data_IF_187651509995
#
_entry.id   IF_187651509995
#
_cell.length_a   1.000
_cell.length_b   1.000
_cell.length_c   1.000
_cell.angle_alpha   90.00
_cell.angle_beta   90.00
_cell.angle_gamma   90.00
#
_symmetry.space_group_name_H-M   'P 1'
#
loop_
_entity.id
_entity.type
_entity.pdbx_description
1 polymer ?
#
# COMPACT_ATOMS: atom_id res chain seq x y z
N UNK A 1 -28.10 -46.93 19.55
CA UNK A 1 -27.24 -45.11 19.20
C UNK A 1 -26.95 -45.07 17.85
N UNK A 2 -26.87 -44.08 17.19
CA UNK A 2 -26.62 -43.83 15.97
C UNK A 2 -25.45 -42.57 16.20
N UNK A 3 -24.45 -42.53 15.89
CA UNK A 3 -23.56 -41.29 16.00
C UNK A 3 -23.83 -40.79 14.50
N UNK A 4 -23.91 -39.00 14.69
CA UNK A 4 -24.57 -38.33 13.98
C UNK A 4 -22.84 -37.74 13.78
N UNK A 5 -22.39 -37.97 12.49
CA UNK A 5 -21.04 -37.20 11.56
C UNK A 5 -20.75 -35.77 12.27
N UNK A 6 -20.00 -35.44 12.84
CA UNK A 6 -19.66 -34.33 13.45
C UNK A 6 -19.50 -32.96 12.01
N UNK A 7 -20.21 -31.98 12.73
CA UNK A 7 -19.90 -30.75 12.08
C UNK A 7 -18.18 -30.62 11.30
N UNK A 8 -18.21 -30.72 10.33
CA UNK A 8 -16.83 -30.18 9.37
C UNK A 8 -16.49 -29.08 9.91
N UNK A 9 -15.56 -28.42 10.96
CA UNK A 9 -14.87 -27.33 11.43
C UNK A 9 -14.50 -26.66 10.40
N UNK A 10 -15.05 -26.15 9.37
CA UNK A 10 -14.37 -25.13 8.00
C UNK A 10 -14.07 -23.61 9.50
N UNK A 11 -12.61 -24.50 9.09
CA UNK A 11 -11.81 -23.27 9.82
C UNK A 11 -11.93 -21.55 8.84
N UNK A 12 -12.55 -21.48 9.16
CA UNK A 12 -12.73 -20.06 8.20
C UNK A 12 -11.24 -19.06 8.99
N UNK A 13 -10.47 -19.39 7.77
CA UNK A 13 -9.49 -18.53 7.14
C UNK A 13 -9.61 -17.21 6.91
N UNK A 14 -9.19 -16.49 8.32
CA UNK A 14 -8.98 -15.27 7.81
C UNK A 14 -8.58 -14.71 6.50
N UNK A 15 -9.47 -14.00 5.83
CA UNK A 15 -9.19 -12.99 4.63
C UNK A 15 -8.16 -12.31 4.62
N UNK A 16 -6.96 -11.82 3.81
CA UNK A 16 -6.03 -10.76 3.81
C UNK A 16 -6.20 -10.33 2.18
N UNK A 17 -5.90 -9.06 2.43
CA UNK A 17 -5.26 -7.97 1.01
C UNK A 17 -3.79 -7.91 1.49
N UNK A 18 -2.92 -7.29 0.08
CA UNK A 18 -1.71 -6.66 0.16
C UNK A 18 -1.96 -4.98 -0.57
N UNK A 19 -1.76 -4.07 0.53
CA UNK A 19 -2.26 -2.79 -0.47
C UNK A 19 -1.57 -1.79 -0.84
N UNK A 20 -0.15 -2.40 -1.29
CA UNK A 20 1.09 -2.25 -1.61
C UNK A 20 1.79 -3.58 -1.70
N UNK A 21 2.23 -3.45 -3.32
CA UNK A 21 3.48 -4.30 -3.64
C UNK A 21 3.78 -3.72 -5.10
N UNK A 22 5.05 -4.22 -4.91
CA UNK A 22 5.56 -4.21 -7.06
C UNK A 22 5.52 -5.83 -7.01
N UNK A 23 5.21 -6.39 -7.74
CA UNK A 23 4.83 -7.43 -8.68
C UNK A 23 5.23 -7.42 -10.23
N UNK A 24 5.57 -6.22 -10.33
CA UNK A 24 5.43 -5.62 -11.31
C UNK A 24 7.51 -4.95 -11.10
N UNK A 25 7.48 -5.65 -10.27
CA UNK A 25 9.18 -5.20 -10.14
C UNK A 25 9.90 -6.42 -10.94
N UNK A 26 11.16 -6.14 -11.48
CA UNK A 26 11.96 -7.04 -12.23
C UNK A 26 12.44 -8.89 -11.27
N UNK A 27 12.19 -8.17 -10.06
CA UNK A 27 12.69 -9.40 -8.79
C UNK A 27 11.78 -10.22 -8.74
N UNK A 28 10.28 -9.70 -9.46
CA UNK A 28 9.06 -10.74 -9.23
C UNK A 28 8.63 -11.05 -10.74
N UNK A 29 8.55 -10.04 -11.03
CA UNK A 29 7.84 -10.10 -12.66
C UNK A 29 7.96 -11.45 -13.36
N UNK A 30 9.15 -11.73 -13.56
CA UNK A 30 9.23 -13.07 -13.98
C UNK A 30 8.77 -14.51 -13.42
N UNK A 31 8.72 -14.60 -12.47
CA UNK A 31 7.49 -15.51 -11.33
C UNK A 31 6.36 -15.54 -10.92
N UNK A 32 5.85 -13.97 -11.68
CA UNK A 32 4.31 -13.74 -11.16
C UNK A 32 3.03 -14.26 -10.71
N UNK A 33 3.26 -15.42 -11.67
CA UNK A 33 2.37 -16.52 -11.49
C UNK A 33 2.59 -16.95 -10.31
N UNK A 34 3.39 -17.72 -10.08
CA UNK A 34 3.79 -18.44 -8.41
C UNK A 34 4.02 -17.93 -7.43
N UNK A 35 4.06 -16.63 -7.45
CA UNK A 35 4.39 -15.51 -6.71
C UNK A 35 2.88 -15.40 -6.20
N UNK A 36 1.53 -14.87 -7.22
CA UNK A 36 0.01 -14.74 -6.73
C UNK A 36 -0.37 -16.39 -6.39
N UNK A 37 0.03 -17.55 -6.58
CA UNK A 37 -0.35 -18.40 -6.20
C UNK A 37 0.09 -18.85 -4.78
N UNK A 38 1.49 -18.66 -4.46
CA UNK A 38 1.61 -18.60 -3.28
C UNK A 38 0.78 -17.57 -1.74
N UNK A 39 0.36 -16.41 -2.56
CA UNK A 39 -0.22 -15.75 -2.07
C UNK A 39 -1.63 -15.77 -1.57
N UNK A 40 -2.54 -16.37 -2.88
CA UNK A 40 -3.67 -16.93 -2.64
C UNK A 40 -3.74 -17.91 -1.63
N UNK A 41 -2.54 -19.01 -1.57
CA UNK A 41 -2.52 -20.19 -0.45
C UNK A 41 -2.75 -19.48 0.98
N UNK A 42 -1.61 -18.69 0.98
CA UNK A 42 -1.71 -17.94 2.29
C UNK A 42 -2.53 -16.99 2.63
N UNK A 43 -3.91 -17.00 2.10
CA UNK A 43 -5.27 -16.35 2.27
C UNK A 43 -5.17 -14.90 2.23
N UNK A 44 -4.06 -14.66 1.12
CA UNK A 44 -4.29 -13.26 -0.01
C UNK A 44 -4.63 -12.80 -0.79
N UNK A 45 -6.43 -12.16 -0.74
CA UNK A 45 -7.31 -12.58 -1.99
C UNK A 45 -6.98 -11.63 -3.12
N UNK A 46 -6.61 -9.87 -2.10
CA UNK A 46 -6.46 -8.83 -2.71
C UNK A 46 -4.74 -8.64 -2.98
N UNK A 47 -4.51 -7.88 -3.90
CA UNK A 47 -3.17 -7.36 -4.44
C UNK A 47 -2.98 -6.24 -5.03
N UNK A 48 -2.90 -5.10 -4.33
CA UNK A 48 -2.30 -3.48 -5.31
C UNK A 48 -1.09 -3.80 -5.73
N UNK A 49 -1.05 -3.63 -7.12
CA UNK A 49 0.40 -3.79 -8.02
C UNK A 49 0.56 -2.11 -8.13
N UNK A 50 1.62 -1.74 -7.46
CA UNK A 50 1.88 0.02 -8.00
C UNK A 50 2.57 0.06 -8.96
N UNK A 51 2.65 1.10 -9.49
CA UNK A 51 3.38 1.79 -10.66
C UNK A 51 4.22 2.72 -9.63
N UNK A 52 5.29 2.85 -10.29
CA UNK A 52 6.52 4.23 -9.87
C UNK A 52 6.68 4.99 -11.16
N UNK A 53 6.54 4.32 -12.64
CA UNK A 53 6.57 5.05 -13.41
C UNK A 53 5.89 4.80 -14.90
N UNK A 54 5.95 5.22 -16.05
CA UNK A 54 5.29 4.99 -17.09
C UNK A 54 4.95 3.30 -17.36
N UNK A 55 6.30 3.07 -17.85
CA UNK A 55 6.77 1.65 -17.91
C UNK A 55 5.81 0.62 -17.03
N UNK A 56 6.22 0.67 -15.68
CA UNK A 56 6.06 0.30 -14.43
C UNK A 56 4.38 -0.06 -13.87
N UNK A 57 3.61 1.52 -14.33
CA UNK A 57 2.32 1.59 -14.46
C UNK A 57 1.55 0.45 -15.60
N UNK A 58 2.44 0.66 -16.62
CA UNK A 58 1.62 -0.17 -18.24
C UNK A 58 1.87 -1.57 -17.24
N UNK A 59 2.48 -2.47 -16.87
CA UNK A 59 2.97 -3.95 -16.47
C UNK A 59 2.19 -3.87 -15.26
N UNK A 60 1.87 -2.61 -14.24
CA UNK A 60 1.01 -3.08 -13.29
C UNK A 60 -0.42 -3.65 -13.87
N UNK A 61 -0.82 -2.46 -14.96
CA UNK A 61 -2.46 -3.22 -14.96
C UNK A 61 -2.43 -4.12 -15.79
N UNK A 62 -1.24 -4.38 -17.01
CA UNK A 62 -1.27 -6.25 -17.24
C UNK A 62 -1.21 -7.35 -16.47
N UNK A 63 -0.59 -6.58 -15.41
CA UNK A 63 -0.68 -7.85 -14.29
C UNK A 63 -2.06 -8.25 -13.49
N UNK A 64 -3.10 -6.60 -13.30
CA UNK A 64 -4.44 -6.53 -12.58
C UNK A 64 -5.14 -7.18 -13.94
N UNK A 65 -5.01 -7.31 -15.09
CA UNK A 65 -5.71 -7.83 -16.16
C UNK A 65 -5.70 -9.21 -16.47
N UNK A 66 -4.11 -9.50 -15.91
CA UNK A 66 -3.90 -11.32 -15.81
C UNK A 66 -4.38 -12.03 -14.88
N UNK A 67 -4.39 -11.32 -13.98
CA UNK A 67 -5.13 -11.76 -12.08
C UNK A 67 -5.89 -11.51 -11.92
N UNK A 68 -7.35 -12.19 -11.66
CA UNK A 68 -8.52 -11.47 -11.52
C UNK A 68 -8.21 -10.60 -9.86
N UNK A 69 -7.54 -11.52 -8.73
CA UNK A 69 -7.04 -10.73 -7.69
C UNK A 69 -6.30 -9.62 -7.14
N UNK A 70 -5.85 -9.53 -8.77
CA UNK A 70 -4.79 -8.10 -8.85
C UNK A 70 -5.36 -6.62 -8.97
N UNK A 71 -5.06 -5.89 -8.47
CA UNK A 71 -5.41 -4.30 -8.98
C UNK A 71 -4.27 -3.40 -9.10
N UNK A 72 -4.14 -2.30 -10.24
CA UNK A 72 -3.40 -1.87 -9.94
C UNK A 72 -3.38 -0.36 -9.67
N UNK A 73 -2.55 0.52 -8.97
CA UNK A 73 -2.07 2.02 -8.89
C UNK A 73 -1.17 2.43 -10.14
N UNK A 74 -1.31 3.44 -10.93
CA UNK A 74 -0.37 4.13 -11.81
C UNK A 74 -0.19 5.66 -11.12
N UNK A 75 0.79 5.64 -11.03
CA UNK A 75 1.70 7.12 -11.12
C UNK A 75 3.34 7.16 -11.14
N UNK A 76 4.27 8.27 -10.68
CA UNK A 76 5.75 8.55 -10.64
C UNK A 76 5.47 8.83 -8.54
N UNK A 77 6.53 7.82 -8.82
CA UNK A 77 6.80 7.96 -7.48
C UNK A 77 8.12 9.12 -7.67
N UNK A 78 8.45 9.69 -6.76
CA UNK A 78 9.44 10.43 -6.21
C UNK A 78 11.00 10.27 -6.79
N UNK A 79 11.21 9.14 -6.44
CA UNK A 79 12.44 8.54 -7.25
C UNK A 79 12.75 8.38 -8.66
N UNK A 80 11.81 8.35 -8.97
CA UNK A 80 11.60 8.13 -10.51
C UNK A 80 11.24 9.25 -12.15
N UNK A 81 11.32 10.59 -10.96
CA UNK A 81 11.16 11.44 -12.07
C UNK A 81 11.97 12.06 -13.14
N UNK A 82 13.38 11.37 -13.08
CA UNK A 82 14.19 11.86 -14.59
C UNK A 82 13.62 11.84 -15.73
N UNK A 83 13.36 12.51 -16.12
CA UNK A 83 12.68 12.45 -17.95
C UNK A 83 11.43 12.26 -17.56
N UNK A 84 10.66 12.53 -16.64
CA UNK A 84 9.11 12.44 -16.44
C UNK A 84 8.63 14.06 -17.52
N UNK A 85 7.58 13.77 -18.08
CA UNK A 85 6.68 14.87 -19.12
C UNK A 85 5.46 15.05 -18.35
N UNK A 86 5.26 16.42 -18.82
CA UNK A 86 3.49 16.62 -18.31
C UNK A 86 2.96 15.72 -19.30
N UNK A 87 3.26 15.57 -20.44
CA UNK A 87 1.92 14.28 -21.14
C UNK A 87 2.17 13.18 -20.50
N UNK A 88 2.94 12.58 -19.71
CA UNK A 88 2.59 11.33 -18.86
C UNK A 88 1.63 10.88 -18.11
N UNK A 89 1.08 12.64 -17.69
CA UNK A 89 -0.29 12.19 -16.72
C UNK A 89 -1.86 11.75 -17.70
N UNK A 90 -1.55 12.21 -19.30
CA UNK A 90 -2.53 12.02 -20.16
C UNK A 90 -2.78 10.13 -20.12
N UNK A 91 -0.99 9.77 -20.10
CA UNK A 91 -0.88 8.20 -19.93
C UNK A 91 -1.61 7.86 -18.81
N UNK A 92 -1.15 8.15 -17.26
CA UNK A 92 -1.84 7.80 -16.54
C UNK A 92 -3.34 8.01 -16.32
N UNK A 93 -4.16 8.89 -16.88
CA UNK A 93 -5.35 9.66 -17.28
C UNK A 93 -6.07 7.83 -18.14
N UNK A 94 -5.40 7.75 -19.09
CA UNK A 94 -6.05 6.85 -19.96
C UNK A 94 -5.80 5.35 -19.53
N UNK A 95 -5.17 4.72 -18.40
CA UNK A 95 -4.52 3.86 -17.89
C UNK A 95 -5.44 3.78 -16.75
N UNK A 96 -6.26 4.50 -16.23
CA UNK A 96 -7.47 4.93 -15.22
C UNK A 96 -8.64 4.45 -15.45
N UNK A 97 -8.47 4.59 -17.08
CA UNK A 97 -9.90 4.16 -17.37
C UNK A 97 -10.02 2.67 -17.28
N UNK A 98 -9.14 2.12 -17.18
CA UNK A 98 -9.21 0.45 -16.95
C UNK A 98 -10.28 -0.08 -15.67
N UNK A 99 -10.89 -0.40 -15.80
CA UNK A 99 -11.46 -0.81 -14.37
C UNK A 99 -10.68 -1.89 -13.34
N UNK A 100 -9.68 -2.25 -13.36
CA UNK A 100 -8.68 -2.75 -12.63
C UNK A 100 -7.29 -1.56 -11.94
N UNK A 101 -7.94 -0.45 -12.50
CA UNK A 101 -7.16 0.77 -12.04
C UNK A 101 -7.80 1.18 -10.88
N UNK A 102 -7.73 1.37 -9.48
CA UNK A 102 -8.41 1.75 -8.28
C UNK A 102 -7.70 2.88 -7.75
N UNK A 103 -6.72 3.51 -7.89
CA UNK A 103 -6.33 4.39 -7.91
C UNK A 103 -4.43 5.46 -8.66
N UNK A 104 -4.04 6.43 -7.75
CA UNK A 104 -3.08 7.23 -8.58
C UNK A 104 -1.89 6.80 -7.33
N UNK A 105 -1.09 6.71 -8.14
CA UNK A 105 0.38 5.92 -6.65
C UNK A 105 1.54 5.22 -7.57
N UNK A 106 2.48 4.89 -7.08
CA UNK A 106 2.74 5.89 -6.14
C UNK A 106 3.53 6.93 -6.30
N UNK A 107 2.73 8.27 -5.66
CA UNK A 107 3.36 9.39 -5.48
C UNK A 107 3.76 10.24 -4.46
N UNK A 108 4.69 11.16 -4.05
CA UNK A 108 4.92 11.57 -2.86
C UNK A 108 6.49 12.42 -3.25
N UNK A 109 6.95 12.09 -2.08
CA UNK A 109 8.54 12.35 -1.59
C UNK A 109 9.37 12.03 -0.63
N UNK A 110 10.79 12.09 -1.40
CA UNK A 110 11.60 11.46 -0.60
C UNK A 110 12.84 12.29 -0.45
N UNK A 111 13.44 12.59 0.62
CA UNK A 111 14.21 13.96 0.58
C UNK A 111 15.49 12.50 1.39
N UNK A 112 15.78 11.01 2.03
CA UNK A 112 16.58 10.30 1.75
C UNK A 112 17.56 10.42 0.74
N UNK A 113 17.03 9.91 -0.59
CA UNK A 113 18.50 9.70 -1.42
C UNK A 113 18.58 10.98 -2.38
N UNK A 114 17.35 11.88 -1.96
CA UNK A 114 17.47 13.33 -2.74
C UNK A 114 17.51 14.54 -1.97
N UNK A 115 18.76 14.73 -2.31
CA UNK A 115 19.81 16.01 -1.36
C UNK A 115 19.34 17.28 -1.33
N UNK A 116 19.37 17.18 -2.82
CA UNK A 116 19.03 18.81 -3.64
C UNK A 116 17.93 19.55 -3.21
N UNK A 117 17.92 20.73 -3.10
CA UNK A 117 16.60 21.45 -2.68
C UNK A 117 15.66 21.78 -3.96
N UNK A 118 16.37 21.88 -5.15
CA UNK A 118 15.55 21.60 -6.42
C UNK A 118 15.00 20.37 -6.97
N UNK A 119 15.73 19.14 -6.40
CA UNK A 119 14.48 17.90 -6.56
C UNK A 119 13.77 17.70 -5.57
N UNK A 120 13.50 18.40 -4.05
CA UNK A 120 12.46 18.43 -3.63
C UNK A 120 11.15 19.42 -4.34
N UNK A 121 11.87 20.66 -4.64
CA UNK A 121 10.91 21.46 -5.31
C UNK A 121 9.93 20.89 -6.77
N UNK A 122 11.30 19.87 -7.74
CA UNK A 122 10.66 18.96 -8.61
C UNK A 122 10.00 18.08 -8.03
N UNK A 123 9.98 17.37 -6.89
CA UNK A 123 8.78 16.51 -6.24
C UNK A 123 7.67 17.02 -5.63
N UNK A 124 7.99 17.86 -5.17
CA UNK A 124 6.83 18.86 -4.74
C UNK A 124 5.69 18.73 -5.66
N UNK A 125 6.10 19.52 -6.86
CA UNK A 125 5.47 20.17 -8.47
C UNK A 125 4.70 18.74 -8.74
N UNK A 126 5.59 17.62 -8.86
CA UNK A 126 4.78 16.59 -9.29
C UNK A 126 3.83 15.35 -8.35
N UNK A 127 4.19 15.77 -7.01
CA UNK A 127 3.33 14.92 -6.08
C UNK A 127 2.09 15.87 -6.12
N UNK A 128 1.80 16.91 -6.48
CA UNK A 128 0.64 17.72 -6.22
C UNK A 128 -0.41 17.87 -7.65
N UNK A 129 0.73 17.68 -9.08
CA UNK A 129 -0.07 17.01 -10.60
C UNK A 129 -0.94 16.05 -10.46
N UNK A 130 -0.16 15.20 -9.31
CA UNK A 130 -0.76 13.98 -9.08
C UNK A 130 -1.74 14.20 -8.81
N UNK A 131 -2.41 14.76 -7.18
CA UNK A 131 -2.81 15.11 -6.88
C UNK A 131 -4.20 15.40 -7.48
N UNK A 132 -3.87 16.45 -7.79
CA UNK A 132 -5.04 16.93 -9.03
C UNK A 132 -5.24 16.17 -10.21
N UNK A 133 -4.64 14.74 -10.47
CA UNK A 133 -5.01 14.18 -11.51
C UNK A 133 -6.11 13.38 -10.65
N UNK A 134 -5.61 12.61 -9.42
CA UNK A 134 -6.00 11.82 -8.80
C UNK A 134 -7.78 12.30 -8.46
N UNK A 135 -7.92 13.33 -7.89
CA UNK A 135 -8.99 14.70 -7.70
C UNK A 135 -9.89 14.61 -8.90
N UNK A 136 -9.10 15.10 -9.52
CA UNK A 136 -9.80 15.09 -11.31
C UNK A 136 -10.37 13.36 -11.68
N UNK A 137 -9.42 12.31 -11.57
CA UNK A 137 -10.30 11.05 -11.94
C UNK A 137 -11.21 10.51 -10.60
N UNK A 138 -11.63 11.33 -9.16
CA UNK A 138 -12.45 10.56 -8.29
C UNK A 138 -11.56 9.31 -7.66
N UNK A 139 -10.12 9.48 -7.39
CA UNK A 139 -9.37 8.40 -7.40
C UNK A 139 -8.46 8.61 -5.79
N UNK A 140 -8.41 7.46 -5.13
CA UNK A 140 -7.17 7.29 -3.66
C UNK A 140 -6.08 7.42 -4.28
N UNK A 141 -5.03 7.77 -3.26
CA UNK A 141 -3.34 7.74 -3.36
C UNK A 141 -2.71 6.58 -2.52
N UNK A 142 -1.85 6.30 -3.24
CA UNK A 142 -0.84 5.69 -2.23
C UNK A 142 0.25 6.33 -2.24
N UNK A 143 0.88 7.01 -1.15
CA UNK A 143 1.86 7.77 -0.66
C UNK A 143 3.11 7.49 -0.46
N UNK A 144 4.26 7.90 -1.06
CA UNK A 144 5.57 7.28 -0.33
C UNK A 144 5.99 8.81 0.24
N UNK A 145 6.26 8.96 1.46
CA UNK A 145 6.80 9.94 2.72
C UNK A 145 8.24 9.50 3.53
N UNK A 146 9.08 9.80 2.67
CA UNK A 146 10.53 9.37 3.56
C UNK A 146 11.51 10.30 3.85
N UNK A 147 11.57 10.63 4.61
CA UNK A 147 12.28 11.69 5.61
C UNK A 147 11.75 13.04 4.81
N UNK A 148 10.39 13.11 4.57
CA UNK A 148 9.79 14.22 3.98
C UNK A 148 8.31 14.53 4.58
N UNK A 149 8.08 14.11 5.82
CA UNK A 149 6.80 13.66 7.19
C UNK A 149 6.18 15.41 6.34
N UNK A 150 7.15 16.19 7.33
CA UNK A 150 6.60 17.72 7.52
C UNK A 150 5.55 18.01 6.21
N UNK A 151 6.85 18.10 4.99
CA UNK A 151 6.39 18.34 3.78
C UNK A 151 5.23 17.92 2.96
N UNK A 152 5.54 16.75 3.06
CA UNK A 152 4.28 15.60 2.65
C UNK A 152 2.69 16.10 3.56
N UNK A 153 2.81 16.60 4.66
CA UNK A 153 1.29 16.73 5.47
C UNK A 153 1.20 18.16 5.29
N UNK A 154 1.94 19.09 4.66
CA UNK A 154 1.75 20.55 4.41
C UNK A 154 0.94 20.35 3.05
N UNK A 155 1.68 20.04 1.82
CA UNK A 155 1.20 19.59 0.82
C UNK A 155 0.02 18.91 0.72
N UNK A 156 -0.70 18.22 1.93
CA UNK A 156 -1.96 17.73 1.83
C UNK A 156 -2.54 18.48 2.18
N UNK A 157 -2.41 19.48 3.55
CA UNK A 157 -3.06 20.21 3.49
C UNK A 157 -3.72 21.54 2.70
N UNK A 158 -2.49 22.05 1.97
CA UNK A 158 -2.92 23.05 0.48
C UNK A 158 -3.58 22.44 -0.41
N UNK A 159 -3.48 21.22 -0.77
CA UNK A 159 -4.09 20.08 -1.57
C UNK A 159 -4.60 19.10 -1.44
N UNK A 160 -6.30 19.57 -0.62
CA UNK A 160 -6.79 18.24 -0.34
C UNK A 160 -7.02 17.50 -1.26
N UNK A 161 -7.24 16.08 -0.99
CA UNK A 161 -7.58 14.77 -1.26
C UNK A 161 -9.23 14.67 -1.28
N UNK A 162 -9.96 14.99 -2.49
CA UNK A 162 -10.98 14.27 -2.30
C UNK A 162 -11.45 12.86 -1.94
N UNK A 163 -10.63 12.03 -2.40
CA UNK A 163 -11.09 10.50 -2.11
C UNK A 163 -10.20 9.85 -0.79
N UNK A 164 -9.30 11.16 -0.35
CA UNK A 164 -8.40 9.85 0.76
C UNK A 164 -7.16 9.22 -0.12
N UNK A 165 -5.95 8.89 0.47
CA UNK A 165 -4.91 8.20 0.70
C UNK A 165 -4.75 6.79 1.94
N UNK A 166 -3.75 6.50 1.62
CA UNK A 166 -2.56 5.93 2.25
C UNK A 166 -1.03 6.37 2.03
N UNK A 167 -0.64 6.60 3.12
CA UNK A 167 0.56 6.85 3.80
C UNK A 167 1.25 5.32 3.87
N UNK A 168 1.78 5.15 2.59
CA UNK A 168 2.24 3.51 2.55
C UNK A 168 3.76 3.10 3.46
N UNK A 169 4.18 2.20 4.04
CA UNK A 169 5.42 2.31 4.68
C UNK A 169 5.44 3.44 5.76
N UNK A 170 4.17 3.32 7.01
CA UNK A 170 4.15 4.78 7.37
C UNK A 170 5.47 4.53 8.61
N UNK A 171 6.62 6.00 7.94
CA UNK A 171 7.69 5.86 9.31
C UNK A 171 7.76 6.92 9.84
N UNK A 172 6.68 7.70 9.74
CA UNK A 172 6.72 8.87 10.70
C UNK A 172 6.45 8.90 12.39
N UNK A 173 6.13 9.57 12.99
CA UNK A 173 5.94 9.44 14.53
C UNK A 173 4.84 9.52 15.05
N UNK A 174 4.12 9.36 16.17
CA UNK A 174 2.96 9.40 16.52
C UNK A 174 2.33 10.73 16.18
N UNK A 175 2.66 11.96 16.42
CA UNK A 175 2.28 13.28 16.46
C UNK A 175 1.86 13.65 14.98
N UNK A 176 2.73 13.02 14.19
CA UNK A 176 2.34 13.29 12.80
C UNK A 176 1.17 12.20 11.98
N UNK A 177 1.15 10.98 12.46
CA UNK A 177 -0.04 9.82 12.88
C UNK A 177 -1.29 10.99 12.76
N UNK A 178 -1.09 11.60 13.99
CA UNK A 178 -2.33 12.32 14.37
C UNK A 178 -3.13 13.54 13.35
N UNK A 179 -2.08 14.24 12.97
CA UNK A 179 -2.26 15.53 11.75
C UNK A 179 -2.95 15.13 10.63
N UNK A 180 -2.13 13.60 10.26
CA UNK A 180 -2.54 13.09 8.89
C UNK A 180 -4.26 12.15 9.23
N UNK A 181 -4.15 11.73 10.21
CA UNK A 181 -5.50 11.11 10.89
C UNK A 181 -6.91 12.06 10.73
N UNK A 182 -6.13 13.49 11.22
CA UNK A 182 -7.51 14.84 11.10
C UNK A 182 -7.71 15.16 9.74
N UNK A 183 -7.27 14.61 8.45
CA UNK A 183 -7.43 14.51 7.18
C UNK A 183 -7.38 13.76 6.71
N UNK A 184 -7.97 12.58 7.86
CA UNK A 184 -8.71 10.69 7.04
C UNK A 184 -7.63 10.48 6.25
N UNK A 185 -6.66 10.56 6.41
CA UNK A 185 -5.88 9.97 5.89
C UNK A 185 -5.56 8.22 6.33
N UNK A 186 -5.46 7.08 5.17
CA UNK A 186 -4.64 5.73 5.59
C UNK A 186 -3.59 5.42 6.04
N UNK A 187 -3.03 4.33 6.94
CA UNK A 187 -1.55 4.63 7.32
C UNK A 187 -1.24 3.03 6.97
N UNK A 188 -0.51 2.82 5.92
CA UNK A 188 0.19 0.79 5.70
C UNK A 188 1.18 1.16 6.57
N UNK A 189 1.24 -0.43 7.10
CA UNK A 189 2.33 -1.13 7.80
C UNK A 189 3.05 -2.02 7.57
N UNK A 190 4.05 -2.15 7.21
CA UNK A 190 5.06 -3.71 6.69
C UNK A 190 6.14 -4.02 7.53
N UNK A 191 6.65 -4.98 6.81
CA UNK A 191 7.79 -5.49 7.58
C UNK A 191 8.69 -4.91 8.31
N UNK A 192 8.99 -3.60 8.17
CA UNK A 192 9.49 -3.25 9.83
C UNK A 192 8.75 -2.80 10.94
N UNK A 193 7.51 -3.14 11.17
CA UNK A 193 6.65 -3.40 12.34
C UNK A 193 7.36 -4.48 13.27
N UNK A 194 8.47 -5.68 12.65
CA UNK A 194 8.46 -7.46 13.11
C UNK A 194 9.68 -6.96 13.60
N UNK A 195 10.76 -5.81 13.27
CA UNK A 195 12.27 -5.83 13.51
C UNK A 195 12.32 -5.51 15.13
N UNK A 196 13.51 -5.92 15.38
CA UNK A 196 13.75 -5.99 16.50
C UNK A 196 13.95 -4.09 17.64
N UNK A 197 14.49 -3.50 16.53
CA UNK A 197 14.41 -2.09 17.06
C UNK A 197 12.91 -0.56 16.42
N UNK A 198 12.25 -1.79 16.13
CA UNK A 198 11.44 -1.09 15.52
C UNK A 198 9.89 -0.14 16.64
N UNK A 199 10.45 0.60 17.57
CA UNK A 199 10.14 0.61 19.06
C UNK A 199 8.53 2.13 18.30
N UNK A 200 9.32 3.45 17.47
CA UNK A 200 8.33 3.91 16.69
C UNK A 200 7.24 3.22 16.08
N UNK A 201 7.67 2.52 14.39
CA UNK A 201 6.58 2.18 13.96
C UNK A 201 5.50 0.85 14.74
N UNK A 202 5.89 0.69 15.93
CA UNK A 202 4.98 0.02 16.74
C UNK A 202 3.68 0.59 17.40
N UNK A 203 4.44 1.62 18.11
CA UNK A 203 3.86 2.99 18.84
C UNK A 203 2.66 3.42 17.72
N UNK A 204 3.33 3.33 16.79
CA UNK A 204 2.48 4.19 15.38
C UNK A 204 1.02 3.19 15.28
N UNK A 205 1.79 1.54 14.97
CA UNK A 205 0.66 0.90 15.03
C UNK A 205 -0.48 0.73 16.21
N UNK A 206 0.15 0.65 17.22
CA UNK A 206 -0.87 0.74 18.74
C UNK A 206 -2.19 2.07 18.83
N UNK A 207 -1.05 3.01 18.22
CA UNK A 207 -1.69 4.68 18.29
C UNK A 207 -2.78 4.91 16.95
N UNK A 208 -2.50 4.34 15.74
CA UNK A 208 -2.94 4.28 14.38
C UNK A 208 -4.74 4.07 14.93
N UNK A 209 -5.59 5.10 14.60
CA UNK A 209 -7.24 4.77 14.56
C UNK A 209 -7.35 3.36 13.45
N UNK A 210 -8.00 2.30 14.37
CA UNK A 210 -8.46 0.96 13.41
C UNK A 210 -9.29 1.06 12.41
N UNK A 211 -9.82 2.29 12.02
CA UNK A 211 -10.77 2.46 11.20
C UNK A 211 -9.71 3.19 9.62
N UNK A 212 -8.59 3.20 9.83
CA UNK A 212 -7.58 3.75 9.15
C UNK A 212 -6.30 2.78 8.71
N UNK A 213 -6.51 1.74 9.58
CA UNK A 213 -4.95 1.02 9.68
C UNK A 213 -5.32 0.18 8.10
N UNK A 214 -4.23 0.11 7.64
CA UNK A 214 -3.94 -1.11 6.55
C UNK A 214 -2.72 -2.03 6.46
N UNK A 215 -2.39 -3.11 5.98
CA UNK A 215 -1.02 -3.83 5.72
C UNK A 215 -0.91 -4.53 4.47
N UNK A 216 0.26 -3.98 4.39
CA UNK A 216 1.18 -4.49 2.91
C UNK A 216 2.34 -4.88 2.96
N UNK A 217 3.23 -5.49 1.92
CA UNK A 217 4.54 -5.68 1.87
C UNK A 217 5.42 -4.64 1.39
N UNK A 218 5.05 -3.93 0.92
CA UNK A 218 6.35 -3.62 0.09
C UNK A 218 7.11 -4.14 -0.72
N UNK A 219 6.57 -5.34 -1.48
CA UNK A 219 7.20 -6.27 -1.65
C UNK A 219 7.92 -6.04 -3.41
N UNK A 220 9.53 -6.19 -3.50
CA UNK A 220 9.75 -7.30 -3.22
C UNK A 220 10.84 -6.85 -1.68
N UNK A 221 10.57 -5.99 -1.47
CA UNK A 221 11.14 -5.25 -0.26
C UNK A 221 11.20 -5.08 0.85
N UNK A 222 11.53 -5.05 2.24
CA UNK A 222 11.48 -4.95 3.39
C UNK A 222 10.59 -6.35 4.07
N UNK A 223 11.24 -7.60 3.84
CA UNK A 223 10.41 -8.68 4.49
C UNK A 223 10.58 -8.81 5.45
N UNK A 224 9.36 -9.23 6.85
CA UNK A 224 9.22 -9.42 8.00
C UNK A 224 9.98 -10.63 8.42
N UNK A 225 10.45 -10.40 9.72
CA UNK A 225 11.14 -11.34 10.52
C UNK A 225 10.15 -12.71 10.23
N UNK A 226 10.56 -13.62 10.19
CA UNK A 226 12.14 -14.20 10.34
C UNK A 226 12.72 -14.24 8.89
N UNK A 227 12.20 -13.78 7.81
CA UNK A 227 12.42 -13.57 6.31
C UNK A 227 13.35 -12.38 6.02
N UNK A 228 13.81 -11.71 7.03
CA UNK A 228 14.60 -10.17 6.84
C UNK A 228 15.73 -10.40 6.08
N UNK A 229 16.18 -9.70 4.99
CA UNK A 229 17.17 -9.83 4.34
C UNK A 229 17.08 -10.82 3.22
N UNK A 230 16.02 -11.22 2.69
CA UNK A 230 15.40 -11.91 1.74
C UNK A 230 14.22 -11.21 0.78
N UNK A 231 13.88 -11.75 -0.51
CA UNK A 231 12.70 -11.12 -1.21
C UNK A 231 11.70 -11.14 -0.76
N UNK A 232 11.18 -10.48 -0.78
CA UNK A 232 9.38 -10.13 0.56
C UNK A 232 8.71 -10.83 -1.02
N UNK A 233 7.82 -11.24 -0.76
CA UNK A 233 6.09 -11.69 -0.94
C UNK A 233 4.88 -11.12 -0.29
N UNK A 234 4.26 -11.26 -1.25
CA UNK A 234 2.43 -10.55 -0.63
C UNK A 234 1.83 -11.86 0.33
N UNK A 235 2.96 -13.56 0.20
CA UNK A 235 2.59 -14.22 1.26
C UNK A 235 3.01 -14.14 2.14
N UNK A 236 3.48 -13.45 2.94
CA UNK A 236 4.50 -12.91 4.29
C UNK A 236 2.80 -11.69 4.85
N UNK A 237 1.93 -11.39 4.17
CA UNK A 237 1.52 -10.57 4.75
C UNK A 237 0.52 -11.04 6.27
N UNK A 238 -0.41 -12.59 6.43
CA UNK A 238 -0.75 -13.10 7.37
C UNK A 238 0.71 -12.61 8.92
N UNK A 239 1.99 -12.71 8.36
CA UNK A 239 3.33 -12.48 9.47
C UNK A 239 2.85 -10.86 10.43
N UNK A 240 2.26 -10.56 9.36
CA UNK A 240 2.45 -8.74 9.73
C UNK A 240 0.87 -8.80 10.53
N UNK A 241 -0.03 -9.09 9.95
CA UNK A 241 -1.60 -9.29 10.56
C UNK A 241 -1.16 -9.80 11.81
N UNK A 242 -0.05 -10.82 12.27
CA UNK A 242 -0.33 -11.94 13.29
C UNK A 242 0.69 -10.49 14.35
N UNK A 243 1.25 -9.57 13.96
CA UNK A 243 1.92 -8.84 14.59
C UNK A 243 1.50 -7.64 14.62
N UNK A 244 0.43 -6.97 13.78
CA UNK A 244 -0.13 -5.66 14.54
C UNK A 244 -1.22 -6.35 15.31
N UNK A 245 -1.91 -7.63 15.00
CA UNK A 245 -3.03 -8.39 16.28
C UNK A 245 -2.11 -8.68 17.63
N UNK A 246 -1.03 -8.59 17.71
CA UNK A 246 -0.09 -8.78 18.80
C UNK A 246 -0.45 -7.13 19.71
N UNK A 247 0.39 -6.01 18.94
CA UNK A 247 0.60 -5.20 19.05
C UNK A 247 -0.94 -4.45 19.75
N UNK A 248 -2.09 -4.89 18.76
CA UNK A 248 -3.21 -3.78 19.45
C UNK A 248 -3.96 -4.96 20.71
N UNK A 249 -3.42 -6.20 20.97
CA UNK A 249 -4.21 -6.74 21.72
C UNK A 249 -5.39 -7.41 21.66
N UNK A 250 -5.45 -7.74 19.91
CA UNK A 250 -6.78 -8.00 19.46
C UNK A 250 -6.83 -9.43 19.45
N UNK A 251 -7.73 -10.40 18.58
CA UNK A 251 -7.47 -11.30 17.58
C UNK A 251 -6.98 -10.99 16.24
N UNK A 252 -6.50 -12.10 15.42
CA UNK A 252 -6.13 -12.31 14.18
C UNK A 252 -7.11 -11.62 13.54
N UNK A 253 -8.30 -12.08 13.77
CA UNK A 253 -9.89 -12.59 12.74
C UNK A 253 -10.08 -11.11 13.24
N UNK A 254 -10.49 -10.13 14.13
CA UNK A 254 -10.90 -8.59 14.26
C UNK A 254 -10.00 -8.02 13.63
N UNK A 255 -8.81 -8.22 13.66
CA UNK A 255 -7.72 -7.11 13.04
C UNK A 255 -8.29 -7.12 11.61
N UNK A 256 -7.86 -8.24 11.34
CA UNK A 256 -8.37 -8.42 9.62
C UNK A 256 -9.47 -8.41 9.20
N UNK A 257 -10.45 -8.45 9.41
CA UNK A 257 -11.97 -7.71 9.40
C UNK A 257 -11.89 -6.74 9.56
N UNK A 258 -11.56 -5.51 10.63
CA UNK A 258 -10.85 -4.26 10.11
C UNK A 258 -10.26 -3.71 9.52
N UNK A 259 -9.29 -4.22 8.76
CA UNK A 259 -8.51 -3.69 7.71
C UNK A 259 -9.21 -4.00 6.50
N UNK A 260 -9.80 -5.06 6.29
CA UNK A 260 -10.59 -5.87 4.91
C UNK A 260 -11.62 -4.64 4.64
N UNK A 261 -12.41 -4.03 6.09
CA UNK A 261 -13.37 -2.86 5.71
C UNK A 261 -12.74 -1.69 5.33
N UNK A 262 -11.22 -0.98 5.96
CA UNK A 262 -10.50 0.08 5.17
C UNK A 262 -10.49 -0.02 4.03
N UNK A 263 -10.00 -1.39 3.41
CA UNK A 263 -9.43 -1.66 2.33
C UNK A 263 -10.44 -1.56 1.30
N UNK A 264 -11.42 -1.65 1.26
CA UNK A 264 -12.42 -1.90 0.63
C UNK A 264 -13.55 -0.64 0.78
N UNK A 265 -13.09 0.31 1.95
CA UNK A 265 -13.61 1.77 2.06
C UNK A 265 -12.74 2.75 1.06
N UNK A 266 -11.33 2.27 0.88
CA UNK A 266 -10.91 3.34 0.67
C UNK A 266 -10.80 3.02 -1.07
N UNK A 267 -9.89 1.86 -1.86
CA UNK A 267 -10.11 1.38 -3.00
C UNK A 267 -11.02 1.04 -3.61
N UNK A 268 -12.51 0.76 -2.79
CA UNK A 268 -13.81 0.34 -3.77
C UNK A 268 -13.54 -0.97 -4.25
N UNK A 269 -12.76 -2.02 -3.90
CA UNK A 269 -12.48 -3.42 -3.91
C UNK A 269 -12.51 -4.13 -3.03
N UNK A 270 -13.85 -5.02 -3.77
CA UNK A 270 -14.58 -5.98 -2.24
C UNK A 270 -13.67 -7.42 -2.14
N UNK A 271 -13.55 -7.71 -1.38
CA UNK A 271 -12.46 -8.74 -0.96
C UNK A 271 -12.96 -10.55 -0.93
#
# INVERSE_FOLDING_TARGET
MRFSPGSAWVSNMAVYFDSHCHLNDDQLYPERKEVVERALEAGVKRLLVIGYDVPSSKRAVEIANEFPCCYALAGYQPENLEGALDSDLDIFRELAKDKKVVGIGEIGLDHHWYKDPKDHENQKAWFIKQIDLANELDLPVSIHAREAIGDTLEVLKEHPLKRKGVLHCYSGSVESLREFAKLGMYFGFDGPITYKNANEPRLCVETCPIDRLLVETDSPYLAPVPYRGSRNESKNIPILVEKIAEIRKMSVEEVAEKMNENFTRLFRVEL
#
